data_IF_909808808538
#
_entry.id   IF_909808808538
#
_cell.length_a   1.000
_cell.length_b   1.000
_cell.length_c   1.000
_cell.angle_alpha   90.00
_cell.angle_beta   90.00
_cell.angle_gamma   90.00
#
_symmetry.space_group_name_H-M   'P 1'
#
loop_
_entity.id
_entity.type
_entity.pdbx_description
1 polymer ?
#
# COMPACT_ATOMS: atom_id res chain seq x y z
N UNK A 1 4.33 -4.28 0.19
CA UNK A 1 3.82 -4.43 1.32
C UNK A 1 3.63 -2.93 2.08
N UNK A 2 2.89 -2.69 2.83
CA UNK A 2 2.40 -1.51 4.00
C UNK A 2 1.55 -1.90 5.05
N UNK A 3 1.62 -1.50 6.79
CA UNK A 3 1.32 -1.53 8.03
C UNK A 3 -0.17 -1.68 6.87
N UNK A 4 -1.07 -3.12 7.82
CA UNK A 4 -2.28 -3.38 7.86
C UNK A 4 -3.39 -2.38 7.86
N UNK A 5 -3.17 -2.01 9.02
CA UNK A 5 -4.27 -0.37 9.73
C UNK A 5 -4.31 0.58 8.80
N UNK A 6 -3.20 1.52 8.37
CA UNK A 6 -2.82 2.22 7.65
C UNK A 6 -3.48 1.90 5.89
N UNK A 7 -3.07 0.95 5.85
CA UNK A 7 -4.07 0.51 4.31
C UNK A 7 -5.84 0.18 4.32
N UNK A 8 -6.07 -0.45 5.30
CA UNK A 8 -7.49 -1.05 6.33
C UNK A 8 -8.18 0.85 6.30
N UNK A 9 -7.37 1.39 6.96
CA UNK A 9 -8.52 2.84 7.34
C UNK A 9 -8.26 3.38 5.74
N UNK A 10 -6.78 3.36 4.60
CA UNK A 10 -7.00 4.15 3.23
C UNK A 10 -8.20 3.61 2.67
N UNK A 11 -8.62 2.53 2.60
CA UNK A 11 -9.70 1.98 2.52
C UNK A 11 -11.39 2.24 2.76
N UNK A 12 -11.78 2.81 3.84
CA UNK A 12 -12.32 3.24 4.38
C UNK A 12 -12.46 4.41 4.24
N UNK A 13 -11.69 4.85 4.21
CA UNK A 13 -11.67 6.53 4.14
C UNK A 13 -12.35 7.14 2.60
N UNK A 14 -11.71 6.02 1.88
CA UNK A 14 -12.18 6.71 0.36
C UNK A 14 -13.41 6.69 -0.19
N UNK A 15 -14.00 6.95 -1.00
CA UNK A 15 -15.27 6.78 -1.22
C UNK A 15 -15.59 6.12 -2.93
N UNK A 16 -15.53 4.76 -2.68
CA UNK A 16 -15.39 4.34 -3.87
C UNK A 16 -17.31 3.73 -4.43
N UNK A 17 -18.07 4.90 -4.22
CA UNK A 17 -18.93 5.25 -4.90
C UNK A 17 -19.97 3.52 -4.94
N UNK A 18 -20.11 2.84 -3.77
CA UNK A 18 -20.96 1.66 -3.83
C UNK A 18 -20.39 0.73 -4.36
N UNK A 19 -19.54 0.94 -5.36
CA UNK A 19 -18.79 -0.07 -6.06
C UNK A 19 -18.50 -1.48 -5.28
N UNK A 20 -17.76 -0.63 -4.22
CA UNK A 20 -17.12 -1.74 -3.12
C UNK A 20 -17.63 -1.77 -1.86
N UNK A 21 -18.56 -2.36 -1.73
CA UNK A 21 -19.26 -2.78 -0.24
C UNK A 21 -18.67 -2.36 0.84
N UNK A 22 -17.36 -3.64 0.55
CA UNK A 22 -16.38 -4.13 2.01
C UNK A 22 -16.18 -2.83 2.55
N UNK A 23 -15.71 -1.63 1.55
CA UNK A 23 -15.01 -0.75 1.95
C UNK A 23 -15.31 0.38 2.84
N UNK A 24 -16.52 0.18 2.94
CA UNK A 24 -17.63 0.82 4.24
C UNK A 24 -17.55 0.42 5.47
N UNK A 25 -17.08 -1.05 5.95
CA UNK A 25 -17.95 -1.72 7.19
C UNK A 25 -16.06 -1.96 7.78
N UNK A 26 -15.01 -1.99 8.42
CA UNK A 26 -14.36 -1.75 8.76
C UNK A 26 -13.40 -3.45 9.17
N UNK A 27 -14.82 -4.43 9.98
CA UNK A 27 -14.72 -5.42 9.78
C UNK A 27 -14.21 -6.15 8.86
N UNK A 28 -15.18 -6.06 7.94
CA UNK A 28 -15.16 -6.48 6.33
C UNK A 28 -13.62 -6.14 5.58
N UNK A 29 -13.40 -5.09 5.86
CA UNK A 29 -11.94 -4.42 4.98
C UNK A 29 -11.01 -5.38 6.13
N UNK A 30 -10.76 -5.80 7.15
CA UNK A 30 -10.13 -6.60 7.95
C UNK A 30 -9.54 -8.07 7.47
N UNK A 31 -10.70 -8.70 6.91
CA UNK A 31 -11.16 -9.94 6.90
C UNK A 31 -10.73 -9.69 5.09
N UNK A 32 -10.91 -8.76 4.15
CA UNK A 32 -10.76 -9.00 2.76
C UNK A 32 -8.67 -8.96 3.03
N UNK A 33 -8.60 -7.71 3.95
CA UNK A 33 -6.86 -7.82 4.11
C UNK A 33 -6.22 -9.45 4.65
N UNK A 34 -6.83 -9.95 5.31
CA UNK A 34 -6.29 -11.20 5.29
C UNK A 34 -6.34 -12.27 4.16
N UNK A 35 -7.47 -12.13 3.74
CA UNK A 35 -7.76 -12.90 2.70
C UNK A 35 -6.64 -12.59 1.66
N UNK A 36 -6.10 -11.45 1.62
CA UNK A 36 -5.06 -11.10 0.91
C UNK A 36 -3.32 -11.27 1.03
N UNK A 37 -3.69 -11.47 2.68
CA UNK A 37 -2.11 -12.01 3.35
C UNK A 37 -2.04 -12.88 2.81
N UNK A 38 -2.70 -14.35 3.47
CA UNK A 38 -2.66 -15.29 2.86
C UNK A 38 -2.77 -15.86 1.57
N UNK A 39 -3.28 -15.07 0.80
CA UNK A 39 -3.49 -15.42 -1.11
C UNK A 39 -1.83 -15.18 -0.83
N UNK A 40 -0.92 -14.13 -0.78
CA UNK A 40 -0.13 -14.11 -0.55
C UNK A 40 1.17 -14.49 -0.45
N UNK A 41 1.14 -15.57 0.38
CA UNK A 41 1.50 -16.50 1.40
C UNK A 41 1.69 -17.65 0.30
N UNK A 42 0.62 -18.06 0.20
CA UNK A 42 0.01 -19.35 -1.02
C UNK A 42 1.44 -19.03 -2.29
N UNK A 43 1.47 -17.40 -2.78
CA UNK A 43 2.03 -17.37 -4.43
C UNK A 43 3.84 -17.30 -3.44
N UNK A 44 3.92 -16.73 -2.44
CA UNK A 44 5.77 -17.01 -2.20
C UNK A 44 5.72 -18.58 -2.13
N UNK A 45 4.84 -19.72 -1.29
CA UNK A 45 5.19 -20.80 -1.34
C UNK A 45 4.79 -21.51 -2.48
N UNK A 46 4.16 -21.38 -4.00
CA UNK A 46 4.11 -21.83 -4.63
C UNK A 46 4.95 -21.61 -6.01
N UNK A 47 5.32 -20.18 -5.67
CA UNK A 47 6.33 -19.29 -7.11
C UNK A 47 7.72 -20.10 -6.82
N UNK A 48 8.07 -19.64 -5.55
CA UNK A 48 9.44 -19.59 -4.48
C UNK A 48 10.33 -18.54 -4.74
N UNK A 49 11.45 -18.75 -4.22
CA UNK A 49 12.30 -17.79 -3.89
C UNK A 49 12.84 -16.57 -5.22
N UNK A 50 12.63 -15.09 -5.42
CA UNK A 50 12.99 -14.40 -6.30
C UNK A 50 11.85 -14.45 -7.17
N UNK A 51 11.06 -14.87 -7.19
CA UNK A 51 9.65 -15.06 -8.12
C UNK A 51 9.42 -13.37 -8.12
N UNK A 52 9.22 -12.66 -7.16
CA UNK A 52 8.55 -11.02 -6.81
C UNK A 52 9.39 -10.62 -6.17
N UNK A 53 9.76 -9.31 -6.18
CA UNK A 53 10.60 -8.20 -5.39
C UNK A 53 9.17 -7.90 -4.34
N UNK A 54 9.65 -7.87 -3.06
CA UNK A 54 8.57 -7.46 -1.61
C UNK A 54 9.33 -5.87 -1.77
N UNK A 55 8.50 -5.03 -1.99
CA UNK A 55 9.39 -3.36 -1.18
C UNK A 55 7.75 -3.11 -0.15
N UNK A 56 8.50 -2.59 1.49
CA UNK A 56 7.73 -2.34 2.55
C UNK A 56 7.63 -1.03 1.63
N UNK A 57 6.27 -0.07 1.53
CA UNK A 57 5.92 1.19 1.97
C UNK A 57 6.74 2.08 3.07
N UNK A 58 7.12 1.59 4.14
CA UNK A 58 7.31 2.43 4.88
C UNK A 58 9.23 2.93 4.53
N UNK A 59 9.55 1.91 4.11
CA UNK A 59 10.92 2.41 3.66
C UNK A 59 11.13 2.64 2.61
N UNK A 60 10.02 2.34 1.50
CA UNK A 60 10.34 3.25 0.06
C UNK A 60 9.99 4.98 0.32
N UNK A 61 9.07 5.34 1.55
CA UNK A 61 8.77 6.23 1.83
C UNK A 61 9.89 7.24 2.38
N UNK A 62 10.73 6.22 3.26
CA UNK A 62 11.63 6.66 3.88
C UNK A 62 13.29 7.15 3.68
N UNK A 63 13.32 6.11 2.40
CA UNK A 63 14.47 6.16 1.46
C UNK A 63 13.75 5.65 -0.26
N UNK A 64 13.48 7.12 -1.02
CA UNK A 64 13.17 6.72 -2.41
C UNK A 64 13.69 6.31 -2.92
N UNK A 65 15.60 6.72 -3.03
CA UNK A 65 16.32 6.76 -3.66
C UNK A 65 17.20 5.46 -3.65
N UNK A 66 16.88 4.39 -2.80
CA UNK A 66 17.66 3.55 -2.68
C UNK A 66 16.35 2.23 -2.95
N UNK A 67 15.32 2.70 -2.69
CA UNK A 67 13.97 1.66 -2.92
C UNK A 67 14.05 1.62 -4.57
N UNK A 68 13.73 2.78 -5.12
CA UNK A 68 13.54 2.81 -6.67
C UNK A 68 14.96 2.43 -7.03
N UNK A 69 15.95 2.87 -7.08
CA UNK A 69 17.51 1.83 -7.85
C UNK A 69 17.22 0.02 -7.76
N UNK A 70 17.02 0.04 -6.68
CA UNK A 70 16.53 -1.49 -6.20
C UNK A 70 15.14 -1.95 -7.26
N UNK A 71 14.26 -1.67 -7.50
CA UNK A 71 13.20 -1.80 -7.90
C UNK A 71 12.95 -1.71 -9.59
N UNK A 72 14.21 -0.54 -9.79
CA UNK A 72 14.44 -0.90 -11.49
C UNK A 72 15.69 -1.75 -11.89
N UNK A 73 16.55 -1.71 -10.81
CA UNK A 73 17.37 -2.88 -11.18
C UNK A 73 17.01 -4.47 -11.13
N UNK A 74 16.12 -4.59 -10.15
CA UNK A 74 15.28 -6.08 -10.76
C UNK A 74 15.05 -6.64 -11.36
N UNK A 75 13.72 -5.22 -12.17
CA UNK A 75 13.27 -5.13 -13.67
C UNK A 75 14.69 -5.51 -15.16
N UNK A 76 15.64 -5.39 -14.48
CA UNK A 76 16.75 -5.29 -15.28
C UNK A 76 17.02 -3.85 -16.45
N UNK A 77 16.29 -2.57 -15.69
CA UNK A 77 16.51 -1.54 -16.53
C UNK A 77 17.01 -0.79 -16.45
N UNK A 78 17.70 -0.04 -17.01
CA UNK A 78 18.76 1.06 -17.20
C UNK A 78 17.97 2.54 -15.79
N UNK A 79 19.02 2.99 -15.20
CA UNK A 79 18.69 3.97 -14.09
C UNK A 79 18.20 5.06 -14.80
N UNK A 80 17.23 5.93 -14.54
CA UNK A 80 16.98 6.84 -14.48
C UNK A 80 16.31 8.05 -13.70
N UNK A 81 16.87 9.20 -13.31
CA UNK A 81 16.60 10.24 -12.19
C UNK A 81 15.36 10.62 -11.81
N UNK A 82 14.66 10.47 -13.31
CA UNK A 82 13.06 10.40 -13.26
C UNK A 82 12.20 9.80 -12.16
N UNK A 83 12.68 8.59 -11.71
CA UNK A 83 12.16 7.95 -11.00
C UNK A 83 12.06 8.34 -9.87
N UNK A 84 13.04 9.83 -9.21
CA UNK A 84 12.39 10.21 -7.78
C UNK A 84 11.48 11.37 -7.83
N UNK A 85 11.29 12.05 -9.43
CA UNK A 85 10.60 13.60 -9.74
C UNK A 85 9.24 12.56 -10.68
N UNK A 86 9.52 11.22 -9.77
CA UNK A 86 7.42 11.00 -10.66
C UNK A 86 6.40 11.70 -10.65
N UNK A 87 6.46 12.39 -9.26
CA UNK A 87 5.33 13.46 -9.42
C UNK A 87 4.91 14.46 -11.08
N UNK A 88 6.18 15.14 -11.47
CA UNK A 88 6.19 15.49 -12.08
C UNK A 88 5.95 14.97 -14.12
N UNK A 89 6.05 13.87 -13.44
CA UNK A 89 5.39 12.55 -15.20
C UNK A 89 3.94 13.68 -15.84
N UNK A 90 4.40 14.25 -16.93
CA UNK A 90 2.96 14.52 -17.62
C UNK A 90 1.47 13.62 -17.74
N UNK A 91 1.90 12.22 -17.63
CA UNK A 91 0.68 11.27 -17.65
C UNK A 91 -0.20 11.41 -16.77
N UNK A 92 -1.53 11.41 -17.73
CA UNK A 92 -2.63 10.94 -17.05
C UNK A 92 -2.48 10.16 -15.93
N UNK A 93 -3.09 10.80 -14.83
CA UNK A 93 -3.83 9.10 -13.73
C UNK A 93 -4.93 9.54 -13.23
N UNK A 94 -5.42 8.35 -13.31
CA UNK A 94 -7.19 8.21 -13.51
C UNK A 94 -7.07 7.20 -12.18
N UNK A 95 -7.04 7.52 -11.05
CA UNK A 95 -6.71 6.96 -9.76
C UNK A 95 -8.04 7.80 -8.73
N UNK A 96 -8.59 6.75 -7.20
CA UNK A 96 -8.38 7.37 -6.19
C UNK A 96 -7.19 8.14 -5.64
N UNK A 97 -5.70 7.60 -5.91
CA UNK A 97 -4.68 8.52 -5.52
C UNK A 97 -3.96 9.79 -6.33
N UNK A 98 -5.06 10.37 -7.19
CA UNK A 98 -4.56 11.28 -7.84
C UNK A 98 -4.04 12.64 -7.02
N UNK A 99 -4.05 12.83 -6.19
CA UNK A 99 -3.87 13.74 -5.56
C UNK A 99 -2.41 13.76 -4.77
N UNK A 100 -2.21 12.42 -4.56
CA UNK A 100 -1.68 12.02 -3.51
C UNK A 100 -0.05 11.59 -4.68
N UNK A 101 -0.42 11.07 -5.49
CA UNK A 101 0.79 11.02 -6.93
C UNK A 101 1.29 11.88 -7.27
N UNK A 102 0.30 13.08 -7.20
CA UNK A 102 1.03 14.47 -7.85
C UNK A 102 1.68 15.01 -6.90
N UNK A 103 1.96 14.38 -5.48
CA UNK A 103 2.90 15.48 -4.79
C UNK A 103 4.26 14.58 -4.26
N UNK A 104 5.73 15.01 -4.54
CA UNK A 104 6.81 14.64 -3.80
C UNK A 104 6.51 13.63 -2.92
N UNK A 105 7.68 12.84 -2.72
CA UNK A 105 7.25 11.33 -1.49
C UNK A 105 7.28 12.12 -0.22
N UNK A 106 6.32 11.65 0.53
CA UNK A 106 6.03 12.55 1.96
C UNK A 106 5.50 11.27 3.25
N UNK A 107 5.97 11.50 4.35
CA UNK A 107 5.70 10.19 5.36
C UNK A 107 4.05 10.40 6.28
N UNK A 108 3.51 11.56 6.11
CA UNK A 108 2.30 11.53 6.54
C UNK A 108 0.90 10.64 6.75
N UNK A 109 1.20 9.70 5.46
CA UNK A 109 0.87 8.56 5.52
C UNK A 109 0.86 7.18 6.45
N UNK A 110 2.13 7.43 7.18
CA UNK A 110 3.00 6.13 7.55
C UNK A 110 2.51 6.52 8.83
N UNK A 111 1.88 5.44 10.21
CA UNK A 111 1.29 5.55 11.25
C UNK A 111 -0.04 5.96 11.64
N UNK A 112 -0.25 6.61 9.91
CA UNK A 112 -1.91 7.71 10.18
C UNK A 112 -3.04 6.95 10.78
N UNK A 113 -3.08 5.67 11.06
CA UNK A 113 -3.70 4.96 11.81
C UNK A 113 -3.99 5.34 12.93
N UNK A 114 -2.57 5.42 14.22
CA UNK A 114 -2.50 6.23 15.23
C UNK A 114 -3.25 6.77 15.91
N UNK A 115 -4.26 7.87 14.74
CA UNK A 115 -4.82 9.34 14.89
C UNK A 115 -6.26 8.91 15.42
N UNK A 116 -6.39 7.58 14.24
CA UNK A 116 -7.93 6.74 15.02
C UNK A 116 -7.88 5.59 15.78
N UNK A 117 -7.16 5.42 16.17
CA UNK A 117 -7.21 4.19 17.05
C UNK A 117 -8.18 3.36 18.11
N UNK A 118 -8.57 4.76 18.55
CA UNK A 118 -9.95 4.48 19.28
C UNK A 118 -11.28 4.32 18.59
N UNK A 119 -11.07 4.42 17.04
CA UNK A 119 -12.36 4.53 16.40
C UNK A 119 -12.28 3.20 15.32
N UNK A 120 -11.11 2.00 15.38
CA UNK A 120 -10.61 1.50 14.46
C UNK A 120 -11.07 -0.11 15.44
N UNK A 121 -11.22 -0.30 16.45
CA UNK A 121 -12.12 -1.34 16.97
C UNK A 121 -12.20 -2.46 16.36
N UNK A 122 -13.22 -2.71 15.28
CA UNK A 122 -13.66 -4.03 14.53
C UNK A 122 -12.54 -4.36 13.74
N UNK A 123 -12.17 -3.23 13.22
CA UNK A 123 -10.88 -3.48 12.87
C UNK A 123 -9.55 -4.41 13.25
N UNK A 124 -9.15 -3.56 14.38
CA UNK A 124 -8.48 -4.04 15.33
C UNK A 124 -8.01 -5.84 16.00
N UNK A 125 -9.54 -5.82 16.12
CA UNK A 125 -10.24 -6.85 16.43
C UNK A 125 -10.39 -8.32 15.47
N UNK A 126 -10.31 -7.58 14.05
CA UNK A 126 -10.64 -8.63 12.74
C UNK A 126 -8.78 -9.09 12.86
N UNK A 127 -8.08 -7.96 12.30
CA UNK A 127 -6.44 -8.16 12.05
C UNK A 127 -6.03 -8.89 13.37
N UNK A 128 -6.41 -8.99 14.54
CA UNK A 128 -5.89 -9.59 15.79
C UNK A 128 -6.43 -11.27 15.52
N UNK A 129 -7.49 -11.60 14.66
CA UNK A 129 -7.74 -12.74 15.13
C UNK A 129 -6.97 -13.64 14.06
N UNK A 130 -6.58 -15.15 14.60
CA UNK A 130 -5.77 -15.98 14.15
C UNK A 130 -6.80 -17.27 13.05
#
# INVERSE_FOLDING_TARGET
>A
MRDARDTCLSIFEQNFEADLPFAFDLREIGRYWRLYDELMQHWRTVLGDGAFLEIRYEDLVADLATHARRMVDWIGLPWDPACLSFHASPRAVRSASLQQVRKPIYRSSVERWKRYEDRLGPLLDELAAR
#
